data_IF_240236856894
#
_entry.id   IF_240236856894
#
_cell.length_a   1.000
_cell.length_b   1.000
_cell.length_c   1.000
_cell.angle_alpha   90.00
_cell.angle_beta   90.00
_cell.angle_gamma   90.00
#
_symmetry.space_group_name_H-M   'P 1'
#
loop_
_entity.id
_entity.type
_entity.pdbx_description
1 polymer ?
#
# COMPACT_ATOMS: atom_id res chain seq x y z
N UNK A 1 -18.03 5.37 -3.57
CA UNK A 1 -18.20 4.98 -5.19
C UNK A 1 -17.43 6.04 -6.04
N UNK A 2 -16.80 6.36 -6.90
CA UNK A 2 -16.21 6.99 -7.69
C UNK A 2 -17.42 6.36 -8.85
N UNK A 3 -18.66 6.66 -8.96
CA UNK A 3 -19.37 6.55 -9.97
C UNK A 3 -18.74 7.54 -11.32
N UNK A 4 -17.84 6.89 -12.15
CA UNK A 4 -17.27 7.54 -13.46
C UNK A 4 -18.85 7.37 -14.03
N UNK A 5 -19.29 8.73 -14.06
CA UNK A 5 -20.88 8.62 -14.71
C UNK A 5 -20.49 8.48 -16.47
N UNK A 6 -19.47 8.77 -16.66
CA UNK A 6 -19.44 9.84 -18.36
C UNK A 6 -18.30 8.68 -19.14
N UNK A 7 -18.14 7.11 -18.52
CA UNK A 7 -17.27 6.22 -19.70
C UNK A 7 -17.66 5.54 -20.46
N UNK A 8 -18.90 5.98 -21.60
CA UNK A 8 -19.33 4.93 -22.52
C UNK A 8 -18.60 4.89 -23.56
N UNK A 9 -18.86 3.79 -24.22
CA UNK A 9 -18.46 3.44 -25.68
C UNK A 9 -19.87 2.41 -26.06
N UNK A 10 -19.85 2.60 -27.70
CA UNK A 10 -20.17 1.64 -28.30
C UNK A 10 -19.49 1.03 -29.31
N UNK A 11 -19.44 -0.96 -28.97
CA UNK A 11 -18.84 -1.31 -29.88
C UNK A 11 -19.68 -2.02 -30.57
N UNK A 12 -18.61 -2.89 -31.98
CA UNK A 12 -19.66 -3.80 -32.57
C UNK A 12 -18.76 -4.90 -31.90
N UNK A 13 -19.20 -6.37 -31.51
CA UNK A 13 -18.59 -7.47 -31.12
C UNK A 13 -18.97 -8.85 -32.19
N UNK A 14 -18.51 -9.76 -32.04
CA UNK A 14 -18.62 -10.80 -31.96
C UNK A 14 -18.48 -12.09 -30.87
N UNK A 15 -20.25 -13.01 -31.29
CA UNK A 15 -20.70 -13.70 -30.32
C UNK A 15 -19.51 -14.19 -29.69
N UNK A 16 -19.39 -14.68 -28.52
CA UNK A 16 -18.15 -15.36 -28.03
C UNK A 16 -16.98 -14.98 -27.71
N UNK A 17 -17.24 -13.47 -28.32
CA UNK A 17 -15.66 -12.36 -28.15
C UNK A 17 -15.63 -12.21 -26.76
N UNK A 18 -14.56 -12.46 -26.28
CA UNK A 18 -13.45 -12.04 -24.59
C UNK A 18 -13.36 -10.63 -25.32
N UNK A 19 -13.30 -9.46 -24.14
CA UNK A 19 -12.73 -8.51 -23.65
C UNK A 19 -11.98 -8.26 -22.70
N UNK A 20 -10.95 -7.76 -22.73
CA UNK A 20 -10.33 -7.37 -21.20
C UNK A 20 -10.33 -5.99 -21.03
N UNK A 21 -11.32 -5.34 -19.64
CA UNK A 21 -11.28 -3.66 -19.67
C UNK A 21 -10.12 -3.64 -18.18
N UNK A 22 -9.55 -2.71 -18.67
CA UNK A 22 -8.81 -2.12 -17.81
C UNK A 22 -9.07 -0.80 -16.83
N UNK A 23 -8.99 -0.70 -15.90
CA UNK A 23 -8.95 0.83 -15.54
C UNK A 23 -8.01 1.81 -14.35
N UNK A 24 -7.78 2.72 -14.67
CA UNK A 24 -6.42 3.42 -14.13
C UNK A 24 -7.30 4.82 -13.72
N UNK A 25 -7.02 5.07 -12.63
CA UNK A 25 -7.68 5.84 -11.84
C UNK A 25 -6.36 6.50 -11.47
N UNK A 26 -6.38 7.88 -11.20
CA UNK A 26 -5.17 9.05 -11.38
C UNK A 26 -4.07 8.76 -12.15
N UNK A 27 -3.79 7.91 -13.05
CA UNK A 27 -2.48 7.54 -13.98
C UNK A 27 -2.61 8.46 -15.08
N UNK A 28 -3.31 9.67 -15.61
CA UNK A 28 -3.36 9.87 -17.22
C UNK A 28 -1.96 10.26 -17.88
N UNK A 29 -1.21 10.49 -16.72
CA UNK A 29 0.11 10.74 -17.32
C UNK A 29 1.39 9.72 -17.58
N UNK A 30 0.81 8.30 -17.53
CA UNK A 30 1.68 7.28 -17.93
C UNK A 30 0.34 6.38 -18.68
N UNK A 31 -1.07 6.90 -19.31
CA UNK A 31 -1.51 6.56 -20.42
C UNK A 31 -1.37 7.38 -21.67
N UNK A 32 -0.12 7.83 -21.29
CA UNK A 32 -0.07 9.16 -22.89
C UNK A 32 0.65 7.14 -23.91
N UNK A 33 0.10 7.40 -25.08
CA UNK A 33 0.02 6.81 -26.38
C UNK A 33 0.17 4.99 -25.98
N UNK A 34 -1.36 4.63 -25.19
CA UNK A 34 -1.65 3.95 -24.80
C UNK A 34 -2.77 3.82 -26.11
N UNK A 35 -3.23 2.98 -26.94
CA UNK A 35 -4.70 3.19 -27.28
C UNK A 35 -5.08 1.69 -27.44
N UNK A 36 -6.74 1.84 -27.64
CA UNK A 36 -7.46 0.45 -27.27
C UNK A 36 -7.30 -0.34 -28.46
N UNK A 37 -7.15 -1.62 -27.86
CA UNK A 37 -6.43 -3.17 -28.65
C UNK A 37 -5.01 -3.22 -28.12
N UNK A 38 -3.69 -1.95 -27.81
CA UNK A 38 -2.80 -2.44 -27.36
C UNK A 38 -2.71 -3.74 -26.23
N UNK A 39 -1.85 -4.16 -26.38
CA UNK A 39 -0.84 -5.59 -25.06
C UNK A 39 -1.55 -5.12 -23.45
N UNK A 40 -1.54 -5.72 -22.76
CA UNK A 40 -1.24 -5.64 -21.45
C UNK A 40 -0.41 -4.82 -21.29
N UNK A 41 0.88 -4.83 -21.74
CA UNK A 41 2.23 -5.12 -21.75
C UNK A 41 2.34 -3.57 -21.69
N UNK A 42 1.66 -2.72 -22.70
CA UNK A 42 1.99 -1.29 -23.05
C UNK A 42 1.20 -0.78 -21.67
N UNK A 43 0.27 -1.44 -20.74
CA UNK A 43 -0.29 -0.57 -19.50
C UNK A 43 1.02 -0.86 -18.51
N UNK A 44 1.63 -2.00 -18.53
CA UNK A 44 2.55 -2.62 -17.45
C UNK A 44 3.77 -2.26 -17.48
N UNK A 45 3.65 -0.60 -17.33
CA UNK A 45 5.03 -0.10 -17.61
C UNK A 45 5.39 0.55 -16.20
N UNK A 46 6.17 0.90 -15.87
CA UNK A 46 7.33 1.49 -14.62
C UNK A 46 6.66 2.87 -14.28
N UNK A 47 5.78 3.33 -13.31
CA UNK A 47 5.60 4.04 -12.88
C UNK A 47 6.69 4.42 -11.82
N UNK A 48 6.77 6.05 -11.43
CA UNK A 48 7.18 6.20 -10.10
C UNK A 48 6.83 7.95 -9.72
N UNK A 49 7.41 7.81 -8.34
CA UNK A 49 6.22 8.90 -8.25
C UNK A 49 4.91 9.05 -7.43
N UNK A 50 3.74 9.30 -7.63
CA UNK A 50 2.25 9.73 -7.21
C UNK A 50 2.38 8.61 -5.95
N UNK A 51 2.82 8.95 -4.46
CA UNK A 51 3.05 8.48 -3.77
C UNK A 51 2.26 9.83 -2.62
N UNK A 52 1.75 10.74 -2.48
CA UNK A 52 0.89 11.83 -2.26
C UNK A 52 -0.52 11.28 -2.02
N UNK A 53 -1.21 10.93 -1.26
CA UNK A 53 -2.59 10.73 -0.74
C UNK A 53 -3.90 11.03 -1.80
N UNK A 54 -3.51 12.04 -2.35
CA UNK A 54 -4.03 12.70 -3.88
C UNK A 54 -3.89 12.29 -5.14
N UNK A 55 -2.78 11.70 -5.33
CA UNK A 55 -2.21 11.10 -6.43
C UNK A 55 -2.23 9.54 -6.07
N UNK A 56 -2.70 8.94 -5.23
CA UNK A 56 -2.03 7.84 -5.74
C UNK A 56 -3.36 6.84 -6.57
N UNK A 57 -2.53 6.32 -7.38
CA UNK A 57 -2.97 5.57 -8.55
C UNK A 57 -3.89 4.61 -8.21
N UNK A 58 -5.31 3.96 -8.67
CA UNK A 58 -5.60 3.00 -8.67
C UNK A 58 -5.76 1.76 -9.80
N UNK A 59 -5.67 0.41 -10.04
CA UNK A 59 -6.29 -0.07 -10.79
C UNK A 59 -7.10 -1.35 -10.93
N UNK A 60 -7.77 -1.86 -11.90
CA UNK A 60 -8.64 -2.96 -12.14
C UNK A 60 -8.86 -3.33 -13.58
N UNK A 61 -9.21 -4.43 -13.79
CA UNK A 61 -9.71 -5.51 -14.87
C UNK A 61 -11.06 -5.94 -14.54
N UNK A 62 -11.70 -6.12 -15.34
CA UNK A 62 -12.61 -7.40 -15.33
C UNK A 62 -12.76 -7.62 -17.29
N UNK A 63 -12.96 -9.26 -17.08
CA UNK A 63 -13.19 -9.79 -17.91
C UNK A 63 -14.57 -9.97 -18.62
N UNK A 64 -15.25 -9.31 -20.11
CA UNK A 64 -16.18 -9.24 -21.03
C UNK A 64 -16.41 -10.21 -21.40
N UNK A 65 -17.49 -11.15 -21.28
CA UNK A 65 -18.02 -12.01 -22.64
C UNK A 65 -19.27 -11.43 -23.36
N UNK A 66 -19.02 -11.04 -24.87
CA UNK A 66 -20.33 -10.79 -25.54
C UNK A 66 -21.05 -11.47 -25.88
N UNK A 67 -22.03 -11.69 -26.19
CA UNK A 67 -22.91 -12.04 -26.53
C UNK A 67 -24.06 -13.70 -26.20
N UNK A 68 -23.61 -13.18 -24.76
CA UNK A 68 -24.52 -14.43 -23.63
C UNK A 68 -26.00 -14.16 -24.20
N UNK A 69 -26.76 -13.09 -24.34
CA UNK A 69 -28.29 -12.65 -24.40
C UNK A 69 -28.44 -12.20 -25.58
N UNK A 70 -27.94 -12.47 -26.55
CA UNK A 70 -28.49 -11.94 -28.09
C UNK A 70 -29.28 -11.83 -28.70
N UNK A 71 -30.47 -10.62 -28.38
CA UNK A 71 -31.58 -10.81 -29.13
C UNK A 71 -32.06 -10.03 -30.68
N UNK A 72 -30.73 -8.93 -30.93
CA UNK A 72 -30.75 -8.29 -32.15
C UNK A 72 -29.09 -8.31 -32.28
N UNK A 73 -28.81 -9.00 -33.89
CA UNK A 73 -27.20 -9.17 -33.75
C UNK A 73 -26.68 -7.78 -34.08
N UNK A 74 -27.91 -6.44 -34.83
CA UNK A 74 -27.41 -5.61 -35.85
C UNK A 74 -28.21 -4.38 -34.67
N UNK A 75 -27.88 -4.47 -33.96
CA UNK A 75 -28.70 -2.63 -33.09
C UNK A 75 -27.91 -1.51 -34.01
N UNK A 76 -28.87 -0.38 -34.21
CA UNK A 76 -28.68 0.96 -34.65
C UNK A 76 -27.60 1.16 -33.15
N UNK A 77 -26.56 2.24 -33.60
CA UNK A 77 -25.67 2.85 -32.41
C UNK A 77 -27.00 3.30 -31.19
N UNK A 78 -27.91 4.21 -31.22
CA UNK A 78 -28.91 4.64 -31.08
C UNK A 78 -29.73 3.30 -30.28
N UNK A 79 -30.01 2.09 -30.47
CA UNK A 79 -30.64 0.90 -30.23
C UNK A 79 -29.83 0.88 -28.69
N UNK A 80 -28.02 0.65 -29.14
CA UNK A 80 -27.16 -0.02 -28.23
C UNK A 80 -27.10 1.18 -26.73
N UNK A 81 -27.22 2.52 -27.35
CA UNK A 81 -26.67 3.60 -26.37
C UNK A 81 -28.20 3.35 -25.25
N UNK A 82 -29.46 3.48 -25.79
CA UNK A 82 -30.81 2.82 -24.69
C UNK A 82 -30.83 1.29 -24.44
N UNK A 83 -29.92 0.46 -24.51
CA UNK A 83 -29.76 -0.98 -24.27
C UNK A 83 -28.32 -0.85 -23.51
N UNK A 84 -28.05 -0.17 -22.62
CA UNK A 84 -26.92 -0.46 -22.38
C UNK A 84 -26.28 -1.27 -21.48
N UNK A 85 -25.00 -1.87 -21.37
CA UNK A 85 -24.74 -3.07 -19.82
C UNK A 85 -23.69 -2.43 -19.11
N UNK A 86 -24.00 -2.16 -17.91
CA UNK A 86 -23.22 -1.96 -17.23
C UNK A 86 -21.79 -2.72 -16.95
N UNK A 87 -20.84 -2.33 -16.88
CA UNK A 87 -19.71 -3.39 -16.51
C UNK A 87 -19.15 -2.76 -15.04
N UNK A 88 -19.15 -3.76 -14.20
CA UNK A 88 -18.57 -3.04 -12.94
C UNK A 88 -17.16 -3.75 -13.16
N UNK A 89 -15.87 -2.84 -13.04
CA UNK A 89 -14.62 -3.29 -12.82
C UNK A 89 -13.99 -2.65 -10.94
N UNK A 90 -13.60 -3.45 -10.41
CA UNK A 90 -13.23 -3.45 -9.34
C UNK A 90 -12.12 -2.80 -8.93
N UNK A 91 -11.54 -1.68 -8.22
CA UNK A 91 -10.52 -1.44 -8.28
C UNK A 91 -9.29 -1.20 -7.48
N UNK A 92 -8.17 -1.28 -7.12
CA UNK A 92 -7.34 -1.11 -6.01
C UNK A 92 -6.27 -0.13 -6.04
N UNK A 93 -6.20 0.08 -4.85
CA UNK A 93 -4.59 0.98 -4.89
C UNK A 93 -3.38 0.22 -5.25
N UNK A 94 -2.60 1.00 -6.20
CA UNK A 94 -1.19 0.02 -7.13
C UNK A 94 -0.43 0.53 -5.94
N UNK A 95 -0.10 1.52 -4.84
CA UNK A 95 0.60 1.58 -3.86
C UNK A 95 0.06 1.09 -2.46
N UNK A 96 0.83 0.59 -1.23
CA UNK A 96 0.67 0.64 -0.08
C UNK A 96 0.88 1.35 0.80
N UNK A 97 -0.09 1.91 2.39
CA UNK A 97 0.26 3.18 2.78
C UNK A 97 0.58 2.38 4.14
N UNK A 98 1.28 3.35 4.74
CA UNK A 98 1.94 2.67 5.83
C UNK A 98 1.67 3.60 7.24
N UNK A 99 0.94 3.36 7.95
CA UNK A 99 0.54 4.23 9.04
C UNK A 99 1.76 3.82 10.80
N UNK A 100 2.41 4.48 11.06
CA UNK A 100 3.05 4.32 12.06
C UNK A 100 1.74 5.02 13.04
N UNK A 101 1.20 4.28 13.74
CA UNK A 101 0.04 4.49 14.90
C UNK A 101 0.09 4.89 16.20
N UNK A 102 1.06 4.17 16.50
CA UNK A 102 1.77 3.83 18.11
C UNK A 102 2.97 3.99 17.98
N UNK A 103 3.57 4.82 19.09
CA UNK A 103 4.76 4.65 19.79
C UNK A 103 4.66 4.35 21.18
N UNK A 104 4.88 3.54 22.20
CA UNK A 104 5.12 3.42 23.47
C UNK A 104 6.65 2.86 24.27
N UNK A 105 6.66 3.71 25.31
CA UNK A 105 7.80 3.42 26.08
C UNK A 105 7.04 2.90 27.99
N UNK A 106 7.06 1.74 28.57
CA UNK A 106 6.96 1.58 29.59
C UNK A 106 8.40 1.30 30.17
N UNK A 107 8.73 2.34 31.46
CA UNK A 107 9.59 2.24 32.13
C UNK A 107 9.96 1.03 33.82
N UNK A 108 10.50 0.33 33.54
CA UNK A 108 10.18 -0.36 34.89
C UNK A 108 11.74 -0.43 35.62
N UNK A 109 11.84 -0.44 37.05
CA UNK A 109 12.92 -0.18 38.07
C UNK A 109 13.71 0.60 37.64
N UNK A 110 13.34 2.07 37.72
CA UNK A 110 14.07 3.54 37.92
C UNK A 110 13.51 3.56 39.28
N UNK A 111 14.39 4.48 39.81
CA UNK A 111 14.62 4.79 41.45
C UNK A 111 13.68 6.10 40.98
N UNK A 112 13.15 6.89 39.82
CA UNK A 112 12.90 8.27 39.80
C UNK A 112 11.94 9.01 38.63
N UNK A 113 11.41 9.69 38.06
CA UNK A 113 10.96 9.28 36.76
C UNK A 113 11.45 9.69 35.59
N UNK A 114 11.83 8.76 34.81
CA UNK A 114 12.74 8.81 33.76
C UNK A 114 12.49 9.87 32.71
N UNK A 115 13.14 10.88 32.03
CA UNK A 115 12.55 11.88 30.54
C UNK A 115 13.16 10.63 29.36
N UNK A 116 11.96 10.58 28.77
CA UNK A 116 11.82 10.36 27.53
C UNK A 116 11.47 11.07 26.55
N UNK A 117 12.64 11.14 25.64
CA UNK A 117 12.23 12.01 24.71
C UNK A 117 12.16 11.27 23.17
N UNK A 118 11.45 11.11 22.11
CA UNK A 118 10.74 10.82 21.03
C UNK A 118 11.59 11.40 19.97
N UNK A 119 13.18 11.19 19.31
CA UNK A 119 13.83 11.64 18.55
C UNK A 119 13.42 12.01 17.30
N UNK A 120 13.39 10.93 16.69
CA UNK A 120 13.34 10.26 15.34
C UNK A 120 12.31 8.98 14.59
N UNK A 121 11.93 8.88 13.77
CA UNK A 121 11.37 7.66 12.95
C UNK A 121 11.33 8.04 11.22
N UNK A 122 11.61 7.42 10.92
CA UNK A 122 11.11 7.21 9.16
C UNK A 122 11.15 5.72 8.68
N UNK A 123 10.30 5.69 7.79
CA UNK A 123 9.99 4.10 6.92
C UNK A 123 11.02 4.43 6.18
N UNK A 124 12.56 3.21 5.89
CA UNK A 124 13.41 3.22 5.21
C UNK A 124 13.00 2.18 4.06
N UNK A 125 14.08 1.60 3.29
CA UNK A 125 13.72 1.18 1.86
C UNK A 125 12.35 1.14 1.56
N UNK A 126 11.82 2.35 1.37
CA UNK A 126 10.43 2.68 0.72
C UNK A 126 10.43 2.66 -0.67
N UNK A 127 9.73 1.38 -1.39
CA UNK A 127 10.13 2.33 -2.52
C UNK A 127 9.56 2.43 -3.45
N UNK A 128 9.83 3.51 -4.93
CA UNK A 128 9.44 4.55 -4.90
C UNK A 128 8.90 4.26 -6.22
N UNK A 129 9.22 3.46 -7.55
CA UNK A 129 9.27 2.63 -8.49
C UNK A 129 7.75 1.28 -8.07
N UNK A 130 6.78 1.61 -9.09
CA UNK A 130 5.75 0.32 -9.01
C UNK A 130 5.66 0.10 -10.51
N UNK A 131 4.80 -0.57 -11.05
CA UNK A 131 4.10 -1.48 -11.81
C UNK A 131 2.47 -1.42 -11.87
N UNK A 132 1.70 -0.66 -12.80
CA UNK A 132 0.34 -0.31 -12.74
C UNK A 132 -0.76 -1.68 -12.37
N UNK A 133 -0.06 -2.96 -13.04
CA UNK A 133 -0.70 -3.61 -13.57
C UNK A 133 0.06 -5.13 -11.94
N UNK A 134 0.63 -5.60 -12.39
CA UNK A 134 1.86 -6.22 -11.76
C UNK A 134 3.53 -6.69 -11.80
N UNK A 135 3.69 -7.26 -11.28
CA UNK A 135 5.00 -7.72 -11.06
C UNK A 135 6.15 -6.07 -10.31
N UNK A 136 7.17 -6.67 -10.41
CA UNK A 136 8.24 -5.76 -10.06
C UNK A 136 9.08 -4.90 -10.94
N UNK A 137 9.04 -3.32 -10.23
CA UNK A 137 10.03 -2.05 -10.71
C UNK A 137 11.23 -2.62 -10.23
N UNK A 138 12.40 -1.28 -11.11
CA UNK A 138 13.56 -1.32 -11.11
C UNK A 138 13.61 -0.77 -9.37
N UNK A 139 14.44 -1.22 -8.60
CA UNK A 139 14.69 -0.77 -7.35
C UNK A 139 14.98 0.74 -7.29
N UNK A 140 13.99 1.66 -6.60
CA UNK A 140 14.41 3.00 -6.34
C UNK A 140 13.56 3.23 -5.22
N UNK A 141 14.61 2.90 -3.96
CA UNK A 141 14.35 3.46 -2.54
C UNK A 141 14.57 4.92 -1.87
N UNK A 142 13.73 5.82 -1.43
CA UNK A 142 13.63 6.80 -0.51
C UNK A 142 14.67 6.62 0.59
N UNK A 143 16.18 7.36 0.71
CA UNK A 143 16.87 7.16 2.16
C UNK A 143 16.10 7.25 3.24
N UNK A 144 14.64 7.74 3.37
CA UNK A 144 13.79 7.70 4.22
C UNK A 144 12.84 8.65 4.41
N UNK A 145 11.45 8.17 4.73
CA UNK A 145 10.16 9.22 4.75
C UNK A 145 9.79 9.29 6.10
N UNK A 146 10.55 10.75 6.84
CA UNK A 146 10.51 10.94 8.27
C UNK A 146 9.28 11.19 8.57
N UNK A 147 8.44 10.64 9.56
CA UNK A 147 7.19 10.94 9.93
C UNK A 147 7.52 11.97 10.95
N UNK A 148 5.92 13.00 11.06
CA UNK A 148 6.44 14.02 11.56
C UNK A 148 4.77 14.27 12.15
N UNK A 149 4.50 14.79 13.63
CA UNK A 149 3.34 15.01 14.33
C UNK A 149 2.68 13.46 15.13
N UNK A 150 3.37 14.25 16.18
CA UNK A 150 2.74 13.32 17.26
C UNK A 150 1.81 13.69 18.80
N UNK A 151 0.80 13.19 18.88
CA UNK A 151 0.33 13.59 20.11
C UNK A 151 0.76 12.60 21.40
N UNK A 152 1.34 13.37 22.27
CA UNK A 152 1.90 12.95 23.50
C UNK A 152 1.24 12.72 24.75
N UNK A 153 0.91 11.53 25.30
CA UNK A 153 0.49 11.68 26.37
C UNK A 153 1.42 11.03 27.45
N UNK A 154 1.89 11.35 28.49
CA UNK A 154 3.06 10.22 29.21
C UNK A 154 4.57 9.94 28.22
N UNK A 155 4.17 8.93 28.20
CA UNK A 155 5.45 7.85 27.45
C UNK A 155 4.53 6.88 26.62
N UNK A 156 3.52 7.85 25.51
CA UNK A 156 2.91 7.22 25.00
C UNK A 156 2.97 8.25 23.79
N UNK A 157 2.93 8.09 22.61
CA UNK A 157 2.98 8.93 21.35
C UNK A 157 1.88 8.13 20.20
N UNK A 158 1.26 9.03 19.67
CA UNK A 158 -0.04 8.36 18.73
C UNK A 158 -0.11 9.27 17.39
N UNK A 159 -0.50 8.93 16.59
CA UNK A 159 -0.66 9.46 15.15
C UNK A 159 0.85 9.52 14.45
N UNK A 160 1.52 8.88 14.64
CA UNK A 160 2.93 9.25 14.24
C UNK A 160 3.32 9.32 12.73
N UNK A 161 2.37 8.93 12.16
CA UNK A 161 2.12 9.49 10.87
C UNK A 161 1.73 8.61 9.48
N UNK A 162 2.17 9.06 8.11
CA UNK A 162 1.47 8.10 6.84
C UNK A 162 2.50 7.97 5.97
N UNK A 163 2.65 7.16 5.69
CA UNK A 163 4.01 7.09 4.12
C UNK A 163 2.84 6.05 3.23
N UNK A 164 3.18 6.25 2.04
CA UNK A 164 2.87 5.61 0.98
C UNK A 164 4.23 5.10 -0.30
N UNK A 165 3.53 3.77 -0.27
CA UNK A 165 5.28 3.01 -1.23
C UNK A 165 4.56 2.15 -1.96
N UNK A 166 5.41 1.82 -3.00
CA UNK A 166 4.94 0.66 -4.17
C UNK A 166 5.13 -0.71 -3.05
N UNK A 167 5.20 -2.32 -3.47
CA UNK A 167 5.43 -3.30 -3.46
C UNK A 167 6.99 -3.17 -3.24
N UNK A 168 7.57 -3.60 -2.18
CA UNK A 168 8.76 -4.16 -1.98
C UNK A 168 9.06 -5.39 -0.86
N UNK A 169 10.04 -6.74 -1.40
CA UNK A 169 10.12 -7.69 -1.38
C UNK A 169 11.32 -8.21 -1.52
N UNK A 170 12.17 -8.58 -0.24
CA UNK A 170 13.34 -8.77 -0.03
C UNK A 170 13.21 -10.45 -1.01
N UNK A 171 14.47 -10.54 -1.66
CA UNK A 171 14.99 -11.32 -2.29
C UNK A 171 14.51 -11.46 -4.46
N UNK A 172 13.37 -10.79 -4.00
CA UNK A 172 12.44 -10.33 -6.05
C UNK A 172 13.53 -9.67 -6.71
N UNK A 173 13.81 -8.16 -5.83
CA UNK A 173 14.38 -7.37 -6.74
C UNK A 173 15.17 -6.63 -5.86
N UNK A 174 15.04 -6.19 -4.35
CA UNK A 174 15.52 -5.36 -3.59
C UNK A 174 16.65 -6.22 -2.88
N UNK A 175 17.24 -5.24 -2.38
CA UNK A 175 18.66 -5.86 -1.14
C UNK A 175 18.00 -5.71 -0.01
N UNK A 176 17.10 -4.99 0.57
CA UNK A 176 16.11 -4.67 1.60
C UNK A 176 14.99 -4.70 1.83
N UNK A 177 14.35 -5.58 2.87
CA UNK A 177 12.76 -4.78 2.95
C UNK A 177 12.51 -4.17 3.45
N UNK A 178 11.28 -2.71 3.15
CA UNK A 178 10.42 -1.55 4.14
C UNK A 178 10.85 -2.05 5.55
N UNK A 179 11.21 -0.98 5.91
CA UNK A 179 11.38 -0.96 7.61
C UNK A 179 11.34 0.38 8.11
N UNK A 180 10.91 0.22 9.36
CA UNK A 180 10.36 1.49 10.08
C UNK A 180 11.69 1.46 11.06
N UNK A 181 12.58 2.71 10.98
CA UNK A 181 12.99 2.96 11.85
C UNK A 181 12.99 3.95 12.81
N UNK A 182 12.95 3.96 14.27
CA UNK A 182 13.10 4.48 15.87
C UNK A 182 13.92 5.10 16.40
N UNK A 183 14.14 5.63 16.57
CA UNK A 183 15.23 6.29 17.78
C UNK A 183 14.96 7.34 19.10
N UNK A 184 14.71 7.04 19.90
CA UNK A 184 14.50 8.16 21.31
C UNK A 184 15.35 7.97 22.64
N UNK A 185 15.58 9.01 23.13
CA UNK A 185 16.38 8.34 24.42
C UNK A 185 15.86 8.22 25.91
N UNK A 186 15.97 7.51 26.32
CA UNK A 186 15.43 7.65 27.88
C UNK A 186 16.75 7.79 28.99
N UNK A 187 16.83 9.40 29.73
CA UNK A 187 17.42 10.41 30.34
C UNK A 187 18.80 10.43 29.99
N UNK A 188 18.76 10.33 28.73
CA UNK A 188 20.32 10.68 27.51
C UNK A 188 20.85 9.36 27.29
N UNK A 189 20.16 8.43 27.58
CA UNK A 189 20.68 7.00 26.67
C UNK A 189 19.91 7.09 25.52
N UNK A 190 20.54 6.36 24.84
CA UNK A 190 19.68 6.35 23.06
C UNK A 190 19.25 4.71 22.98
N UNK A 191 18.62 4.97 22.42
CA UNK A 191 17.58 3.76 22.04
C UNK A 191 17.16 3.80 20.73
N UNK A 192 17.83 2.70 19.79
CA UNK A 192 17.04 2.91 18.07
C UNK A 192 17.60 1.44 17.77
N UNK A 193 16.31 1.22 16.70
CA UNK A 193 15.82 -0.35 16.04
C UNK A 193 15.40 0.25 14.64
N UNK A 194 15.60 -0.85 13.73
CA UNK A 194 14.94 -1.10 12.46
C UNK A 194 14.05 -2.26 12.56
N UNK A 195 12.86 -1.85 12.31
CA UNK A 195 11.67 -3.36 12.11
C UNK A 195 11.73 -3.44 10.90
N UNK A 196 11.68 -4.64 10.37
CA UNK A 196 11.43 -5.03 9.16
C UNK A 196 10.16 -5.13 9.00
N UNK A 197 9.23 -4.31 8.02
CA UNK A 197 7.46 -4.60 7.94
C UNK A 197 7.30 -5.50 7.49
N UNK A 198 5.93 -6.25 7.86
CA UNK A 198 5.74 -7.67 7.66
C UNK A 198 6.69 -8.72 6.94
N UNK A 199 7.98 -9.18 7.56
CA UNK A 199 8.89 -10.01 7.57
C UNK A 199 8.44 -11.06 6.87
N UNK A 200 9.48 -11.84 6.36
CA UNK A 200 9.06 -13.63 6.22
C UNK A 200 9.31 -14.12 7.52
N UNK A 201 8.71 -15.55 7.84
CA UNK A 201 8.60 -16.22 8.74
C UNK A 201 8.50 -15.78 9.63
N UNK A 202 7.19 -15.70 9.83
CA UNK A 202 6.27 -14.81 11.47
C UNK A 202 4.86 -15.50 10.91
N UNK A 203 3.98 -15.93 11.62
CA UNK A 203 2.62 -16.43 11.71
C UNK A 203 1.90 -15.22 11.04
N UNK A 204 1.19 -15.21 9.80
CA UNK A 204 0.34 -13.86 9.67
C UNK A 204 -0.93 -14.30 8.64
N UNK A 205 -1.73 -14.11 8.59
CA UNK A 205 -2.97 -13.72 7.85
C UNK A 205 -3.11 -13.75 6.49
N UNK A 206 -2.36 -13.01 6.30
CA UNK A 206 -1.84 -12.31 4.87
C UNK A 206 -0.75 -13.36 3.72
N UNK A 207 -1.00 -13.57 2.32
CA UNK A 207 -0.11 -14.65 1.77
C UNK A 207 0.85 -13.67 0.99
N UNK A 208 1.70 -12.80 1.69
CA UNK A 208 2.57 -12.18 0.79
C UNK A 208 3.99 -11.93 1.89
N UNK A 209 4.57 -11.85 1.71
CA UNK A 209 6.31 -10.88 2.82
C UNK A 209 6.17 -9.24 1.85
N UNK A 210 6.97 -8.75 3.18
CA UNK A 210 7.26 -7.06 2.57
C UNK A 210 5.62 -6.64 2.30
N UNK A 211 5.99 -5.42 1.80
CA UNK A 211 4.67 -4.55 1.45
C UNK A 211 4.58 -4.63 0.40
N UNK A 212 2.69 -4.94 0.08
CA UNK A 212 2.68 -5.16 -1.02
C UNK A 212 0.90 -3.77 -1.71
N UNK A 213 0.93 -3.39 -2.60
CA UNK A 213 0.05 -2.97 -3.11
C UNK A 213 -1.54 -2.97 -3.01
N UNK A 214 -2.13 -2.13 -2.37
CA UNK A 214 -3.46 -2.27 -1.46
C UNK A 214 -3.48 -2.21 -0.37
N UNK A 215 -2.39 -2.85 0.13
CA UNK A 215 -2.23 -3.01 1.59
C UNK A 215 -2.63 -1.61 2.40
N UNK A 216 -3.07 -1.37 3.27
CA UNK A 216 -2.42 -0.94 4.53
C UNK A 216 -2.41 -1.36 5.48
N UNK A 217 -0.73 -1.05 6.36
CA UNK A 217 -0.26 -1.41 7.43
C UNK A 217 0.20 -0.79 8.65
N UNK A 218 -1.29 -0.83 9.37
CA UNK A 218 -0.81 -0.20 10.94
C UNK A 218 -0.27 -0.67 11.73
N UNK A 219 0.80 0.30 12.54
CA UNK A 219 2.23 -0.68 12.94
C UNK A 219 2.37 0.63 14.01
N UNK A 220 2.32 -0.28 15.28
CA UNK A 220 2.50 -0.19 16.43
C UNK A 220 3.86 -0.64 17.33
N UNK A 221 4.93 0.28 18.23
CA UNK A 221 5.97 -0.23 18.43
C UNK A 221 6.03 0.17 20.10
N UNK A 222 6.43 -0.67 20.77
CA UNK A 222 6.41 -0.99 22.22
C UNK A 222 7.97 -0.86 22.64
N UNK A 223 7.89 -0.57 23.56
CA UNK A 223 9.28 -0.77 24.06
C UNK A 223 9.33 -0.94 25.88
N UNK A 224 9.91 -2.19 26.44
CA UNK A 224 9.99 -2.11 28.05
C UNK A 224 11.45 -1.52 27.98
N UNK A 225 11.92 -0.96 28.96
CA UNK A 225 13.24 -0.44 29.25
C UNK A 225 13.29 -0.49 31.04
N UNK A 226 14.11 -0.69 31.39
CA UNK A 226 15.30 -0.66 32.62
C UNK A 226 16.27 -0.03 32.90
N UNK A 227 17.00 0.79 34.16
CA UNK A 227 18.41 0.83 33.96
C UNK A 227 19.28 0.34 33.20
N UNK A 228 19.38 -1.36 33.35
CA UNK A 228 19.82 -1.75 32.91
C UNK A 228 20.07 -2.48 31.06
N UNK A 229 19.08 -2.73 31.32
CA UNK A 229 18.64 -3.22 28.79
C UNK A 229 17.35 -2.45 29.08
N UNK A 230 17.15 -2.76 27.72
CA UNK A 230 15.89 -2.21 26.93
C UNK A 230 15.27 -3.40 26.00
N UNK A 231 14.12 -3.69 25.87
CA UNK A 231 13.53 -4.32 24.62
C UNK A 231 12.43 -4.12 24.04
N UNK A 232 12.12 -4.54 23.26
CA UNK A 232 11.00 -3.96 22.14
C UNK A 232 10.42 -5.05 21.30
N UNK A 233 9.14 -4.22 20.92
CA UNK A 233 8.17 -5.36 20.23
C UNK A 233 7.33 -4.15 19.18
N UNK A 234 7.67 -5.05 17.84
CA UNK A 234 7.22 -4.46 16.81
C UNK A 234 5.11 -5.09 16.95
N UNK A 235 4.49 -4.72 16.56
CA UNK A 235 2.51 -5.04 15.90
C UNK A 235 2.78 -4.53 14.51
N UNK A 236 2.57 -5.28 13.72
CA UNK A 236 1.80 -4.23 12.27
C UNK A 236 0.00 -5.43 11.78
N UNK A 237 -0.69 -4.62 11.44
CA UNK A 237 -2.07 -5.35 11.27
C UNK A 237 -2.32 -4.21 9.55
N UNK A 238 -2.40 -5.90 9.19
CA UNK A 238 -2.91 -5.34 7.30
C UNK A 238 -4.25 -4.82 7.48
N UNK A 239 -5.12 -4.15 6.67
CA UNK A 239 -6.23 -3.30 7.04
C UNK A 239 -6.62 -3.67 4.96
N UNK A 240 -7.05 -4.65 4.53
CA UNK A 240 -7.27 -4.99 2.83
C UNK A 240 -9.22 -5.15 3.02
N UNK A 241 -9.63 -4.37 3.47
CA UNK A 241 -11.04 -4.08 3.51
C UNK A 241 -11.85 -4.66 4.40
N UNK A 242 -10.92 -6.28 5.01
CA UNK A 242 -11.54 -6.88 6.48
C UNK A 242 -10.40 -6.37 7.08
N UNK A 243 -10.36 -6.48 8.38
CA UNK A 243 -9.47 -6.36 9.11
C UNK A 243 -8.81 -7.68 9.45
N UNK A 244 -7.43 -8.33 9.32
CA UNK A 244 -6.94 -9.20 8.90
C UNK A 244 -5.94 -9.28 10.45
N UNK A 245 -5.59 -9.76 11.27
CA UNK A 245 -4.93 -9.58 12.77
C UNK A 245 -3.29 -10.52 11.54
N UNK A 246 -2.22 -9.67 11.83
CA UNK A 246 -1.53 -10.35 12.11
C UNK A 246 -0.32 -10.35 13.17
N UNK A 247 -0.15 -11.35 14.37
CA UNK A 247 0.32 -11.34 15.21
C UNK A 247 1.51 -10.78 15.60
N UNK A 248 1.66 -10.28 17.10
CA UNK A 248 2.79 -9.69 17.44
C UNK A 248 4.40 -10.57 17.43
N UNK A 249 5.03 -9.86 16.81
CA UNK A 249 6.44 -10.32 16.71
C UNK A 249 7.55 -9.70 17.67
N UNK A 250 7.94 -11.17 18.01
CA UNK A 250 9.05 -10.81 19.55
C UNK A 250 10.38 -10.93 18.37
N UNK A 251 11.22 -10.28 18.29
CA UNK A 251 12.49 -10.09 17.44
C UNK A 251 13.74 -9.67 18.51
#
# INVERSE_FOLDING_TARGET
SITLKDLKFVTKYKTNRTLEAHVVINGNQFLKNINIGDAQSALNQQISGCLSADQLIKYGSTRIVFGKDITNSYPSPSVAENNSTTILVKVSHVAARLDFSQFDVTLKGFGGDPTVVFDEAKFVNLQQNGKIVEGDASVNVKDGAFLNRSNRIGTRWTDMGTAYGYANQYKQDSKTNTALYVKFTVDGRIFEKTYPINPDNINKEVDHNGIKGGYLYDIKVHWTITPKWGDSTIEFYTRDWVHNTIPEVVL
#
